data_IF_335534029381
#
_entry.id   IF_335534029381
#
_cell.length_a   1.000
_cell.length_b   1.000
_cell.length_c   1.000
_cell.angle_alpha   90.00
_cell.angle_beta   90.00
_cell.angle_gamma   90.00
#
_symmetry.space_group_name_H-M   'P 1'
#
loop_
_entity.id
_entity.type
_entity.pdbx_description
1 polymer ?
#
# COMPACT_ATOMS: atom_id res chain seq x y z
N UNK A 1 -5.22 -20.74 -27.42
CA UNK A 1 -6.44 -20.18 -26.54
C UNK A 1 -5.83 -18.70 -25.61
N UNK A 2 -6.02 -17.94 -25.99
CA UNK A 2 -5.59 -16.35 -25.61
C UNK A 2 -5.35 -16.62 -23.38
N UNK A 3 -3.93 -16.66 -23.38
CA UNK A 3 -4.05 -16.49 -21.97
C UNK A 3 -4.07 -14.73 -21.67
N UNK A 4 -4.73 -14.65 -20.52
CA UNK A 4 -4.78 -13.38 -20.02
C UNK A 4 -4.26 -13.24 -18.85
N UNK A 5 -3.25 -12.65 -18.29
CA UNK A 5 -2.29 -12.62 -17.29
C UNK A 5 -3.49 -11.74 -16.07
N UNK A 6 -3.53 -11.30 -14.64
CA UNK A 6 -4.36 -10.41 -14.11
C UNK A 6 -3.15 -10.75 -12.65
N UNK A 7 -2.97 -9.19 -12.49
CA UNK A 7 -2.50 -8.89 -11.07
C UNK A 7 -3.55 -8.29 -9.91
N UNK A 8 -3.65 -9.15 -9.28
CA UNK A 8 -4.58 -8.65 -7.48
C UNK A 8 -3.50 -8.12 -7.00
N UNK A 9 -3.62 -6.80 -6.01
CA UNK A 9 -3.03 -6.20 -5.09
C UNK A 9 -3.92 -5.97 -3.41
N UNK A 10 -3.07 -5.84 -2.68
CA UNK A 10 -3.75 -5.53 -0.81
C UNK A 10 -4.52 -7.03 -0.93
N UNK A 11 -5.52 -6.05 0.10
CA UNK A 11 -6.26 -7.21 0.62
C UNK A 11 -7.27 -7.90 -0.47
N UNK A 12 -7.24 -7.44 -1.71
CA UNK A 12 -8.00 -8.37 -3.02
C UNK A 12 -6.98 -9.31 -3.25
N UNK A 13 -5.88 -9.34 -2.83
CA UNK A 13 -4.83 -10.78 -3.69
C UNK A 13 -4.43 -11.90 -2.11
N UNK A 14 -4.86 -10.91 -0.71
CA UNK A 14 -5.05 -11.41 0.34
C UNK A 14 -6.08 -12.50 0.78
N UNK A 15 -6.93 -11.87 -0.26
CA UNK A 15 -8.83 -12.54 0.24
C UNK A 15 -8.84 -13.72 -0.94
N UNK A 16 -7.90 -13.83 -2.04
CA UNK A 16 -8.16 -14.22 -3.38
C UNK A 16 -8.06 -15.98 -3.11
N UNK A 17 -9.32 -16.67 -2.65
CA UNK A 17 -8.96 -18.05 -2.26
C UNK A 17 -10.04 -18.94 -2.80
N UNK A 18 -9.92 -20.02 -3.35
CA UNK A 18 -10.57 -21.29 -3.97
C UNK A 18 -10.47 -22.10 -3.32
N UNK A 19 -10.30 -22.72 -2.16
CA UNK A 19 -9.80 -23.90 -1.40
C UNK A 19 -11.19 -24.43 -0.67
N UNK A 20 -12.31 -23.30 -0.86
CA UNK A 20 -13.66 -23.64 -0.21
C UNK A 20 -14.74 -24.52 -1.47
N UNK A 21 -14.22 -24.20 -3.09
CA UNK A 21 -15.04 -24.28 -4.02
C UNK A 21 -14.34 -25.02 -5.14
N UNK A 22 -12.68 -25.43 -4.84
CA UNK A 22 -11.65 -26.19 -5.66
C UNK A 22 -11.93 -27.24 -5.27
N UNK A 23 -12.09 -28.42 -5.71
CA UNK A 23 -11.62 -29.90 -5.22
C UNK A 23 -10.32 -30.60 -6.23
N UNK A 24 -9.21 -30.34 -5.77
CA UNK A 24 -8.43 -30.82 -6.73
C UNK A 24 -8.25 -32.42 -7.01
N UNK A 25 -9.20 -33.38 -6.49
CA UNK A 25 -9.01 -34.69 -7.05
C UNK A 25 -10.51 -34.45 -8.05
N UNK A 26 -11.21 -34.19 -7.80
CA UNK A 26 -12.60 -33.95 -9.25
C UNK A 26 -11.94 -32.92 -10.30
N UNK A 27 -11.24 -31.89 -10.02
CA UNK A 27 -10.70 -30.91 -10.95
C UNK A 27 -12.10 -30.44 -11.12
N UNK A 28 -12.89 -29.68 -10.72
CA UNK A 28 -13.95 -28.83 -11.14
C UNK A 28 -13.93 -27.82 -12.03
N UNK A 29 -14.30 -27.15 -12.61
CA UNK A 29 -14.75 -25.76 -13.41
C UNK A 29 -14.84 -24.52 -12.02
N UNK A 30 -14.16 -23.70 -12.25
CA UNK A 30 -14.30 -22.38 -11.64
C UNK A 30 -14.10 -21.57 -12.49
N UNK A 31 -15.05 -20.57 -12.89
CA UNK A 31 -15.37 -19.31 -13.56
C UNK A 31 -15.60 -18.30 -12.76
N UNK A 32 -14.34 -17.77 -12.89
CA UNK A 32 -14.28 -15.91 -12.03
C UNK A 32 -14.69 -14.61 -13.38
N UNK A 33 -15.47 -14.29 -12.52
CA UNK A 33 -15.59 -13.02 -13.33
C UNK A 33 -14.74 -11.92 -12.20
N UNK A 34 -14.45 -10.52 -13.09
CA UNK A 34 -13.41 -9.87 -12.69
C UNK A 34 -14.00 -8.32 -13.22
N UNK A 35 -14.04 -7.58 -12.55
CA UNK A 35 -14.43 -6.10 -12.57
C UNK A 35 -13.50 -4.61 -12.27
N UNK A 36 -13.51 -3.87 -12.32
CA UNK A 36 -12.90 -3.00 -11.92
C UNK A 36 -11.09 -2.81 -12.53
N UNK A 37 -11.09 -3.86 -13.40
CA UNK A 37 -9.22 -3.78 -13.93
C UNK A 37 -9.03 -3.13 -15.27
N UNK A 38 -7.87 -2.81 -14.96
CA UNK A 38 -7.54 -1.68 -16.03
C UNK A 38 -6.04 -2.74 -17.06
N UNK A 39 -6.50 -2.81 -18.56
CA UNK A 39 -5.62 -3.80 -19.07
C UNK A 39 -4.00 -2.70 -19.18
N UNK A 40 -3.21 -3.06 -19.22
CA UNK A 40 -2.06 -2.93 -19.44
C UNK A 40 -1.17 -3.95 -20.64
N UNK A 41 0.02 -3.34 -20.73
CA UNK A 41 0.55 -4.28 -21.78
C UNK A 41 2.21 -5.15 -20.73
N UNK A 42 2.26 -6.62 -20.87
CA UNK A 42 3.08 -7.05 -20.25
C UNK A 42 4.43 -6.84 -21.09
N UNK A 43 5.37 -6.04 -20.99
CA UNK A 43 6.48 -5.64 -21.99
C UNK A 43 7.13 -7.27 -21.25
N UNK A 44 7.15 -7.91 -20.71
CA UNK A 44 8.33 -9.22 -20.36
C UNK A 44 7.35 -10.21 -21.14
N UNK A 45 6.38 -10.41 -21.54
CA UNK A 45 5.76 -11.73 -22.57
C UNK A 45 5.07 -10.71 -23.93
N UNK A 46 6.41 -9.99 -24.70
CA UNK A 46 6.13 -9.43 -25.99
C UNK A 46 5.10 -8.58 -25.76
N UNK A 47 4.67 -7.57 -25.40
CA UNK A 47 3.84 -6.49 -25.10
C UNK A 47 2.39 -7.11 -24.97
N UNK A 48 2.45 -8.60 -24.68
CA UNK A 48 1.00 -9.35 -24.33
C UNK A 48 -0.34 -7.69 -23.34
N UNK A 49 -1.20 -8.10 -23.73
CA UNK A 49 -2.58 -7.50 -23.00
C UNK A 49 -2.01 -8.31 -21.18
N UNK A 50 -2.02 -7.51 -20.50
CA UNK A 50 -2.43 -8.13 -19.24
C UNK A 50 -3.30 -7.05 -18.32
N UNK A 51 -3.86 -7.86 -17.15
CA UNK A 51 -4.84 -6.82 -16.37
C UNK A 51 -4.62 -6.59 -15.02
N UNK A 52 -4.41 -5.06 -14.22
CA UNK A 52 -3.72 -4.61 -12.99
C UNK A 52 -4.80 -4.95 -12.36
N UNK A 53 -4.94 -4.84 -11.46
CA UNK A 53 -6.45 -4.89 -10.13
C UNK A 53 -5.99 -3.48 -9.99
N UNK A 54 -7.15 -2.48 -9.37
CA UNK A 54 -7.09 -1.32 -8.46
C UNK A 54 -7.84 -1.44 -7.16
N UNK A 55 -7.95 -0.43 -6.90
CA UNK A 55 -8.54 -0.29 -4.91
C UNK A 55 -10.34 -0.42 -5.93
N UNK A 56 -11.13 -0.29 -6.92
CA UNK A 56 -11.98 -0.67 -7.24
C UNK A 56 -12.29 -2.23 -7.79
N UNK A 57 -11.18 -3.04 -7.82
CA UNK A 57 -11.35 -4.32 -8.84
C UNK A 57 -11.97 -5.28 -7.76
N UNK A 58 -12.99 -6.52 -8.33
CA UNK A 58 -13.83 -7.01 -7.24
C UNK A 58 -13.58 -8.17 -8.16
N UNK A 59 -13.70 -9.21 -7.25
CA UNK A 59 -14.02 -10.74 -8.33
C UNK A 59 -14.93 -11.47 -7.87
N UNK A 60 -15.91 -12.16 -8.40
CA UNK A 60 -16.66 -13.55 -7.92
C UNK A 60 -16.60 -14.71 -8.55
N UNK A 61 -16.17 -15.69 -7.79
CA UNK A 61 -16.27 -17.31 -8.49
C UNK A 61 -17.65 -17.93 -8.98
N UNK A 62 -17.57 -18.62 -9.93
CA UNK A 62 -19.17 -19.68 -10.32
C UNK A 62 -19.54 -17.96 -10.94
N UNK A 63 -19.90 -16.98 -10.95
CA UNK A 63 -21.19 -15.98 -10.65
C UNK A 63 -22.48 -16.82 -11.53
N UNK A 64 -23.46 -16.68 -11.43
CA UNK A 64 -24.86 -16.87 -12.53
C UNK A 64 -25.21 -16.04 -13.47
N UNK A 65 -24.53 -15.38 -14.17
CA UNK A 65 -24.63 -14.58 -15.02
C UNK A 65 -25.53 -15.24 -16.36
N UNK A 66 -25.71 -14.81 -17.54
CA UNK A 66 -25.89 -15.03 -18.74
C UNK A 66 -24.84 -15.50 -19.92
N UNK A 67 -23.75 -14.70 -19.34
CA UNK A 67 -22.26 -14.47 -20.17
C UNK A 67 -21.31 -15.53 -19.86
N UNK A 68 -21.84 -16.14 -18.30
CA UNK A 68 -20.82 -17.61 -17.82
C UNK A 68 -21.34 -18.38 -18.91
N UNK A 69 -22.55 -18.97 -18.84
CA UNK A 69 -23.52 -19.73 -19.45
C UNK A 69 -22.07 -20.80 -20.57
N UNK A 70 -21.93 -19.36 -21.50
CA UNK A 70 -21.09 -20.63 -22.54
C UNK A 70 -19.69 -21.32 -21.97
N UNK A 71 -19.29 -20.59 -20.91
CA UNK A 71 -17.88 -21.14 -20.08
C UNK A 71 -18.29 -22.78 -19.32
N UNK A 72 -19.40 -22.66 -18.78
CA UNK A 72 -19.40 -23.71 -17.68
C UNK A 72 -20.11 -25.28 -18.96
N UNK A 73 -20.54 -24.21 -20.03
CA UNK A 73 -21.13 -25.58 -21.35
C UNK A 73 -19.84 -26.16 -21.69
N UNK A 74 -18.67 -24.90 -22.01
CA UNK A 74 -17.69 -25.87 -22.93
C UNK A 74 -16.88 -26.45 -22.14
N UNK A 75 -16.57 -26.26 -20.68
CA UNK A 75 -16.15 -27.22 -19.96
C UNK A 75 -16.67 -28.33 -18.74
N UNK A 76 -18.33 -28.23 -18.99
CA UNK A 76 -18.80 -28.92 -18.19
C UNK A 76 -18.72 -30.49 -17.59
N UNK A 77 -17.60 -31.03 -18.25
CA UNK A 77 -17.09 -32.65 -18.32
C UNK A 77 -15.98 -32.44 -18.37
N UNK A 78 -14.99 -31.43 -18.32
CA UNK A 78 -13.26 -31.32 -18.56
C UNK A 78 -13.03 -30.87 -17.17
N UNK A 79 -12.15 -32.16 -16.84
CA UNK A 79 -11.34 -31.70 -15.12
C UNK A 79 -10.32 -30.72 -15.59
N UNK A 80 -10.54 -29.85 -15.08
CA UNK A 80 -9.51 -28.49 -15.23
C UNK A 80 -8.77 -28.73 -13.58
N UNK A 81 -7.28 -28.99 -13.61
CA UNK A 81 -6.44 -28.97 -12.92
C UNK A 81 -5.80 -27.57 -12.95
N UNK A 82 -6.16 -26.62 -11.40
CA UNK A 82 -5.40 -25.44 -11.22
C UNK A 82 -3.98 -25.66 -10.50
N UNK A 83 -2.87 -25.61 -11.62
CA UNK A 83 -1.49 -25.13 -10.88
C UNK A 83 -1.55 -24.28 -9.91
N UNK A 84 -1.64 -24.51 -8.58
CA UNK A 84 -0.89 -23.51 -7.97
C UNK A 84 0.90 -23.54 -7.86
N UNK A 85 1.72 -22.42 -7.91
CA UNK A 85 3.19 -22.53 -7.82
C UNK A 85 3.34 -23.19 -6.15
N UNK A 86 4.22 -24.21 -6.37
CA UNK A 86 4.68 -24.85 -5.16
C UNK A 86 4.63 -23.68 -3.66
N UNK A 87 3.64 -24.08 -2.64
CA UNK A 87 4.42 -22.98 -1.08
C UNK A 87 5.79 -23.71 -0.84
N UNK A 88 6.78 -23.14 -1.38
CA UNK A 88 7.49 -23.17 -0.76
C UNK A 88 7.84 -23.09 0.49
N UNK A 89 8.43 -24.73 1.05
CA UNK A 89 8.16 -24.75 2.53
C UNK A 89 8.25 -23.37 3.32
N UNK A 90 7.64 -23.33 4.41
CA UNK A 90 7.61 -22.17 5.19
C UNK A 90 8.68 -22.65 6.35
N UNK A 91 10.25 -22.47 5.92
CA UNK A 91 10.81 -23.23 7.03
C UNK A 91 12.00 -22.20 6.94
N UNK A 92 12.07 -21.06 7.96
CA UNK A 92 13.20 -19.57 8.29
C UNK A 92 13.56 -18.93 7.38
N UNK A 93 13.38 -17.72 7.58
CA UNK A 93 13.60 -16.20 7.47
C UNK A 93 12.72 -16.28 6.17
N UNK A 94 11.64 -14.76 6.84
CA UNK A 94 11.38 -13.35 5.35
C UNK A 94 12.63 -13.08 5.03
N UNK A 95 12.74 -13.52 3.47
CA UNK A 95 13.12 -12.99 3.05
C UNK A 95 13.09 -11.53 2.88
N UNK A 96 13.45 -10.70 3.43
CA UNK A 96 13.54 -9.42 2.89
C UNK A 96 13.29 -9.08 1.59
N UNK A 97 12.37 -8.97 1.28
CA UNK A 97 12.07 -8.28 -0.13
C UNK A 97 13.45 -7.25 -0.60
N UNK A 98 14.17 -7.64 -1.24
CA UNK A 98 15.51 -6.74 -1.28
C UNK A 98 15.17 -5.59 -2.13
N UNK A 99 14.23 -4.44 -1.34
CA UNK A 99 14.50 -3.27 -2.67
C UNK A 99 15.57 -2.58 -2.91
N UNK A 100 15.97 -1.87 -4.16
CA UNK A 100 16.99 -1.35 -4.40
C UNK A 100 17.04 -0.09 -3.45
N UNK A 101 18.05 0.29 -2.90
CA UNK A 101 18.23 1.13 -2.13
C UNK A 101 18.94 2.45 -3.34
N UNK A 102 17.81 3.28 -2.98
CA UNK A 102 18.07 4.96 -3.42
C UNK A 102 18.25 5.95 -2.73
N UNK A 103 18.76 7.25 -3.06
CA UNK A 103 18.89 8.37 -2.64
C UNK A 103 17.69 9.45 -2.88
N UNK A 104 17.28 10.46 -1.84
CA UNK A 104 16.76 11.03 -2.37
C UNK A 104 16.52 12.25 -4.30
N UNK A 105 18.28 12.16 -4.32
CA UNK A 105 18.50 12.77 -5.37
C UNK A 105 18.53 11.82 -6.73
N UNK A 106 18.56 10.39 -6.39
CA UNK A 106 18.49 9.51 -7.24
C UNK A 106 17.11 9.18 -7.33
N UNK A 107 16.01 9.23 -6.14
CA UNK A 107 14.65 9.32 -6.85
C UNK A 107 13.69 10.20 -7.25
N UNK A 108 14.22 11.41 -7.36
CA UNK A 108 14.22 13.07 -8.06
C UNK A 108 14.29 12.52 -9.21
N UNK A 109 15.85 11.78 -10.72
CA UNK A 109 15.34 11.51 -11.12
C UNK A 109 14.60 10.46 -12.12
N UNK A 110 13.80 9.69 -11.27
CA UNK A 110 12.99 8.52 -11.57
C UNK A 110 12.27 9.20 -12.57
N UNK A 111 11.28 8.84 -13.75
CA UNK A 111 10.62 9.26 -14.38
C UNK A 111 9.30 8.15 -13.72
N UNK A 112 8.55 8.24 -12.94
CA UNK A 112 7.32 7.22 -12.43
C UNK A 112 6.72 6.73 -13.05
N UNK A 113 6.58 7.05 -14.29
CA UNK A 113 5.79 6.48 -15.66
C UNK A 113 7.18 5.26 -16.38
N UNK A 114 8.53 5.43 -15.84
CA UNK A 114 9.15 4.39 -16.87
C UNK A 114 9.03 3.12 -16.19
N UNK A 115 8.66 1.81 -16.70
CA UNK A 115 8.53 1.03 -16.33
C UNK A 115 9.37 -0.26 -16.45
N UNK A 116 10.91 0.54 -16.35
CA UNK A 116 12.05 -0.21 -16.49
C UNK A 116 12.61 -0.53 -15.21
N UNK A 117 12.41 0.76 -14.26
CA UNK A 117 12.43 1.05 -12.48
C UNK A 117 10.95 1.38 -11.83
N UNK A 118 10.43 0.38 -12.11
CA UNK A 118 9.32 -0.09 -11.00
C UNK A 118 9.13 0.12 -9.58
N UNK A 119 9.21 1.05 -9.00
CA UNK A 119 9.05 1.00 -7.40
C UNK A 119 8.34 0.02 -6.78
N UNK A 120 8.34 -0.60 -5.22
CA UNK A 120 8.98 0.46 -4.60
C UNK A 120 10.25 0.34 -4.12
N UNK A 121 11.02 1.63 -3.55
CA UNK A 121 12.58 1.99 -3.43
C UNK A 121 12.64 1.59 -2.04
N UNK A 122 14.28 1.45 -1.34
CA UNK A 122 14.33 1.60 -0.16
C UNK A 122 15.08 3.33 0.09
N UNK A 123 14.68 4.02 0.65
CA UNK A 123 15.21 5.25 1.49
C UNK A 123 15.63 5.98 2.33
N UNK A 124 16.48 5.87 3.00
CA UNK A 124 16.91 6.15 4.20
C UNK A 124 16.94 7.42 4.69
N UNK A 125 15.90 8.36 5.20
CA UNK A 125 16.09 9.60 5.82
C UNK A 125 16.14 9.99 7.15
N UNK A 126 16.08 11.41 7.33
CA UNK A 126 16.36 11.58 8.82
C UNK A 126 14.69 13.03 8.81
N UNK A 127 14.00 12.28 9.62
CA UNK A 127 13.22 13.63 9.19
C UNK A 127 13.66 14.67 10.50
N UNK A 128 13.39 15.80 9.20
CA UNK A 128 13.82 17.47 9.30
C UNK A 128 13.04 17.70 10.09
N UNK A 129 11.48 18.13 9.80
CA UNK A 129 10.31 18.38 10.16
C UNK A 129 9.00 17.76 9.57
N UNK A 130 8.00 17.93 10.83
CA UNK A 130 6.38 17.40 10.34
C UNK A 130 5.81 18.74 9.98
N UNK A 131 5.13 18.26 8.98
CA UNK A 131 4.22 19.97 8.16
C UNK A 131 2.84 19.24 8.32
N UNK A 132 2.26 20.28 8.88
CA UNK A 132 0.85 20.41 8.95
C UNK A 132 -0.16 21.38 7.83
N UNK A 133 0.43 21.18 6.65
CA UNK A 133 -0.50 21.90 5.70
C UNK A 133 -1.61 21.32 5.58
N UNK A 134 -1.83 19.65 5.68
CA UNK A 134 -3.13 19.06 5.74
C UNK A 134 -2.71 18.28 7.19
N UNK A 135 -3.84 18.84 7.78
CA UNK A 135 -3.81 18.05 9.01
C UNK A 135 -3.34 16.63 9.20
N UNK A 136 -2.26 16.01 10.07
CA UNK A 136 -1.34 14.97 10.37
C UNK A 136 -2.49 13.44 10.94
N UNK A 137 -3.80 14.01 10.65
CA UNK A 137 -4.94 13.21 10.82
C UNK A 137 -6.16 13.28 10.41
N UNK A 138 -6.90 12.40 9.75
CA UNK A 138 -8.46 12.31 9.50
C UNK A 138 -9.28 11.51 10.19
N UNK A 139 -10.45 11.90 9.65
CA UNK A 139 -11.51 10.42 10.42
C UNK A 139 -11.50 10.02 9.13
N UNK A 140 -11.60 8.52 9.28
CA UNK A 140 -12.32 7.20 8.69
C UNK A 140 -13.09 6.25 8.84
N UNK A 141 -13.89 5.21 8.31
CA UNK A 141 -14.79 4.94 8.45
C UNK A 141 -14.01 3.14 9.05
N UNK A 142 -14.48 2.50 10.04
CA UNK A 142 -14.00 1.43 10.93
C UNK A 142 -13.58 0.54 9.83
N UNK A 143 -14.69 0.24 9.06
CA UNK A 143 -15.77 -0.80 8.64
C UNK A 143 -14.64 -0.87 6.89
N UNK A 144 -14.66 0.41 6.33
CA UNK A 144 -14.37 0.58 4.93
C UNK A 144 -13.05 1.35 4.90
N UNK A 145 -12.65 1.96 5.75
CA UNK A 145 -11.24 2.76 5.68
C UNK A 145 -11.38 3.90 4.82
N UNK A 146 -12.20 4.12 4.50
CA UNK A 146 -12.73 5.67 3.71
C UNK A 146 -12.80 6.28 4.21
N UNK A 147 -11.97 8.04 3.94
CA UNK A 147 -12.33 9.17 5.04
C UNK A 147 -13.83 9.61 5.06
N UNK A 148 -14.15 9.69 6.48
CA UNK A 148 -15.48 10.82 6.76
C UNK A 148 -15.71 11.40 6.42
N UNK A 149 -16.76 11.99 6.23
CA UNK A 149 -16.87 13.32 5.99
C UNK A 149 -18.04 14.25 7.18
N UNK A 150 -17.06 15.48 7.10
CA UNK A 150 -17.86 15.62 8.65
C UNK A 150 -19.27 16.52 7.92
N UNK A 151 -20.09 16.18 9.08
CA UNK A 151 -21.70 16.42 8.78
C UNK A 151 -22.03 17.81 9.64
N UNK A 152 -23.23 18.57 9.09
CA UNK A 152 -23.54 20.06 10.05
C UNK A 152 -23.79 19.78 11.16
N UNK A 153 -24.14 18.82 11.90
CA UNK A 153 -23.91 18.82 12.81
C UNK A 153 -22.91 17.99 14.11
N UNK A 154 -21.90 18.44 13.19
CA UNK A 154 -20.03 18.14 13.69
C UNK A 154 -19.80 16.62 13.60
N UNK A 155 -21.00 15.87 13.56
CA UNK A 155 -20.53 14.08 13.73
C UNK A 155 -19.61 13.33 12.15
N UNK A 156 -19.28 12.32 12.41
CA UNK A 156 -18.52 12.07 10.94
C UNK A 156 -19.67 10.81 10.64
N UNK A 157 -19.79 10.91 8.97
CA UNK A 157 -20.45 9.69 8.48
C UNK A 157 -19.38 9.19 6.91
N UNK A 158 -19.66 8.04 6.68
CA UNK A 158 -18.70 7.33 5.58
C UNK A 158 -19.60 7.60 4.52
N UNK A 159 -18.93 8.52 3.66
CA UNK A 159 -19.65 8.23 2.36
C UNK A 159 -20.21 6.74 1.37
N UNK A 160 -19.22 5.94 1.27
CA UNK A 160 -19.20 4.72 0.94
C UNK A 160 -20.53 3.57 1.33
N UNK A 161 -20.42 3.69 3.11
CA UNK A 161 -21.59 2.70 3.22
C UNK A 161 -22.46 3.37 4.45
N UNK A 162 -22.36 4.50 4.66
CA UNK A 162 -23.30 5.49 5.49
C UNK A 162 -23.27 5.36 6.97
N UNK A 163 -22.20 4.53 7.44
CA UNK A 163 -21.62 4.45 9.10
C UNK A 163 -21.39 5.68 9.71
N UNK A 164 -21.73 5.78 11.10
CA UNK A 164 -21.23 6.80 11.85
C UNK A 164 -19.99 6.01 12.52
N UNK A 165 -19.75 5.01 12.53
CA UNK A 165 -18.60 4.33 13.18
C UNK A 165 -17.40 4.51 12.90
N UNK A 166 -16.87 5.55 13.01
CA UNK A 166 -15.45 6.52 12.44
C UNK A 166 -14.61 6.62 13.29
N UNK A 167 -13.45 6.45 13.01
CA UNK A 167 -12.35 6.59 13.50
C UNK A 167 -11.07 7.53 13.30
N UNK A 168 -10.18 7.81 13.92
CA UNK A 168 -8.96 9.01 13.43
C UNK A 168 -7.91 8.32 13.29
N UNK A 169 -7.03 8.44 11.82
CA UNK A 169 -6.11 7.91 11.17
C UNK A 169 -4.90 8.74 10.87
N UNK A 170 -3.56 8.32 10.94
CA UNK A 170 -2.84 9.63 10.34
C UNK A 170 -2.92 9.67 8.83
N UNK A 171 -2.15 11.31 8.45
CA UNK A 171 -1.78 11.47 7.73
C UNK A 171 -0.65 12.12 7.58
N UNK A 172 -0.14 11.62 7.92
CA UNK A 172 1.56 12.10 8.18
C UNK A 172 2.26 12.55 7.07
N UNK A 173 2.84 13.74 6.84
CA UNK A 173 3.48 14.13 5.94
C UNK A 173 4.67 15.16 6.79
N UNK A 174 5.80 14.59 6.21
CA UNK A 174 6.94 14.96 6.62
C UNK A 174 8.09 15.63 5.50
N UNK A 175 9.38 16.19 6.06
CA UNK A 175 10.57 16.26 5.19
C UNK A 175 11.33 16.05 5.92
N UNK A 176 11.81 14.43 4.99
CA UNK A 176 13.08 13.92 4.75
C UNK A 176 14.27 14.29 4.13
N UNK A 177 14.86 14.21 5.09
CA UNK A 177 16.37 14.43 4.44
C UNK A 177 17.74 13.23 4.42
N UNK A 178 18.55 12.93 3.18
CA UNK A 178 19.74 12.37 3.40
C UNK A 178 20.82 13.25 3.00
N UNK A 179 21.99 12.19 2.66
CA UNK A 179 23.27 13.02 2.22
C UNK A 179 22.84 13.77 0.84
N UNK A 180 22.18 13.44 -0.01
CA UNK A 180 21.55 14.16 -1.10
C UNK A 180 20.94 15.35 -1.38
N UNK A 181 20.32 14.95 -0.48
CA UNK A 181 18.99 16.48 -0.69
C UNK A 181 17.84 16.46 0.82
N UNK A 182 16.82 17.07 0.44
CA UNK A 182 15.86 16.77 1.46
C UNK A 182 14.61 17.13 0.11
N UNK A 183 13.17 15.64 0.58
CA UNK A 183 12.07 15.69 0.09
C UNK A 183 10.81 15.44 1.08
N UNK A 184 10.02 15.64 0.40
CA UNK A 184 8.35 15.78 1.01
C UNK A 184 7.96 14.21 1.22
N UNK A 185 7.28 13.50 2.29
CA UNK A 185 7.27 12.07 2.10
C UNK A 185 5.70 12.68 2.82
N UNK A 186 4.68 11.24 2.63
CA UNK A 186 3.39 10.98 3.17
C UNK A 186 3.62 9.65 3.67
N UNK A 187 3.21 9.52 5.15
CA UNK A 187 2.36 8.20 5.72
C UNK A 187 1.52 8.22 5.84
N UNK A 188 0.37 6.92 5.39
CA UNK A 188 -0.69 6.63 5.82
C UNK A 188 -0.89 6.03 7.46
N UNK A 189 -1.57 5.59 8.06
CA UNK A 189 -2.20 5.06 9.17
C UNK A 189 -1.17 3.87 9.61
N UNK A 190 -1.26 3.10 8.85
CA UNK A 190 -0.16 1.75 9.30
C UNK A 190 1.19 2.51 9.02
N UNK A 191 2.33 2.90 7.98
CA UNK A 191 3.60 2.98 8.19
C UNK A 191 3.68 4.30 9.62
N UNK A 192 2.51 5.16 10.00
CA UNK A 192 3.00 6.02 10.74
C UNK A 192 2.62 5.47 11.86
N UNK A 193 1.83 4.97 12.48
CA UNK A 193 1.48 4.04 13.49
C UNK A 193 2.87 3.50 13.62
N UNK A 194 3.55 2.32 13.02
CA UNK A 194 4.85 2.18 13.31
C UNK A 194 6.48 3.06 13.48
N UNK A 195 6.06 4.37 12.99
CA UNK A 195 7.21 5.29 12.84
C UNK A 195 6.74 5.84 14.64
N UNK A 196 5.44 6.22 14.48
CA UNK A 196 5.24 6.81 16.06
C UNK A 196 5.17 5.70 16.90
N UNK A 197 4.90 4.45 17.12
CA UNK A 197 4.78 3.04 18.02
C UNK A 197 3.42 3.96 19.28
N UNK A 198 2.26 4.50 18.44
CA UNK A 198 1.77 4.63 18.85
C UNK A 198 0.12 4.74 17.70
N UNK A 199 -1.18 4.59 18.20
CA UNK A 199 -2.03 4.93 17.66
C UNK A 199 -2.65 6.04 17.55
N UNK A 200 -3.62 6.09 16.33
CA UNK A 200 -3.93 7.67 15.78
C UNK A 200 -4.73 8.29 17.38
N UNK A 201 -5.70 7.67 17.35
CA UNK A 201 -6.89 7.36 18.10
C UNK A 201 -6.17 8.06 19.44
N UNK A 202 -5.28 7.30 20.03
CA UNK A 202 -4.63 7.42 21.69
C UNK A 202 -4.42 8.83 21.52
N UNK A 203 -3.38 9.76 20.58
CA UNK A 203 -3.13 10.97 20.29
C UNK A 203 -4.11 12.45 19.83
N UNK A 204 -4.97 12.12 19.08
CA UNK A 204 -6.06 12.82 18.92
C UNK A 204 -6.47 13.82 20.25
N UNK A 205 -6.48 15.06 20.11
CA UNK A 205 -7.52 15.81 21.71
C UNK A 205 -7.70 16.46 20.79
N UNK A 206 -9.81 16.62 20.88
CA UNK A 206 -10.05 17.65 20.40
C UNK A 206 -10.49 18.93 20.57
N UNK A 207 -9.59 18.82 21.93
CA UNK A 207 -9.28 20.19 22.77
C UNK A 207 -8.34 20.92 22.53
N UNK A 208 -7.08 20.09 21.95
CA UNK A 208 -5.90 20.41 21.87
C UNK A 208 -6.10 21.62 20.64
N UNK A 209 -5.46 22.89 20.91
CA UNK A 209 -4.82 23.71 19.43
C UNK A 209 -4.57 22.66 18.49
N UNK A 210 -4.52 23.25 17.27
CA UNK A 210 -4.44 22.53 15.90
C UNK A 210 -3.07 22.88 15.42
N UNK A 211 -2.18 24.06 15.96
CA UNK A 211 -1.09 24.11 15.38
C UNK A 211 0.04 23.63 17.04
N UNK A 212 -0.62 22.78 17.96
CA UNK A 212 -0.01 22.61 18.43
C UNK A 212 0.67 20.53 18.45
N UNK A 213 1.90 20.18 17.93
CA UNK A 213 1.55 18.97 17.45
C UNK A 213 2.05 17.98 18.47
N UNK A 214 1.53 16.65 19.05
CA UNK A 214 1.66 15.27 20.06
C UNK A 214 3.04 15.19 20.12
N UNK A 215 3.70 15.31 21.53
CA UNK A 215 4.88 14.73 21.56
C UNK A 215 5.51 13.59 21.35
N UNK A 216 4.17 12.53 21.23
CA UNK A 216 5.09 11.38 20.13
C UNK A 216 5.21 11.74 18.29
N UNK A 217 5.28 12.46 18.52
CA UNK A 217 5.38 12.99 16.51
C UNK A 217 6.25 13.93 16.71
N UNK A 218 6.23 14.77 17.79
CA UNK A 218 7.80 15.54 18.22
C UNK A 218 9.04 14.51 18.02
N UNK A 219 9.04 13.38 18.90
CA UNK A 219 10.07 12.27 19.30
C UNK A 219 10.13 11.87 17.83
N UNK A 220 9.63 11.46 17.03
CA UNK A 220 10.24 11.31 15.25
C UNK A 220 11.21 12.38 14.86
N UNK A 221 11.24 13.85 15.18
CA UNK A 221 11.65 14.77 14.59
C UNK A 221 13.26 14.17 15.21
N UNK A 222 14.52 14.20 13.91
CA UNK A 222 15.99 13.91 13.83
C UNK A 222 15.72 12.38 13.87
N UNK A 223 15.28 11.73 14.14
CA UNK A 223 14.94 9.98 13.78
C UNK A 223 15.55 10.28 12.58
N UNK A 224 16.38 8.63 12.21
CA UNK A 224 16.42 8.46 10.73
C UNK A 224 15.71 7.28 10.23
N UNK A 225 15.12 6.88 9.42
CA UNK A 225 14.34 5.64 9.21
C UNK A 225 14.44 5.16 7.37
N UNK A 226 14.48 3.75 7.18
CA UNK A 226 14.44 3.51 6.41
C UNK A 226 12.89 3.01 5.99
N UNK A 227 12.96 3.83 4.78
CA UNK A 227 11.18 3.59 3.70
C UNK A 227 11.23 3.23 2.66
N UNK A 228 10.25 2.40 2.88
CA UNK A 228 9.74 1.26 1.34
C UNK A 228 8.76 2.90 0.70
N UNK A 229 9.37 3.40 -0.66
CA UNK A 229 8.89 4.73 -1.23
C UNK A 229 8.37 3.89 -2.41
N UNK A 230 6.99 4.80 -2.97
CA UNK A 230 6.49 4.58 -4.50
C UNK A 230 6.78 6.06 -4.91
N UNK A 231 6.86 6.36 -6.35
CA UNK A 231 6.42 7.60 -6.71
C UNK A 231 5.36 7.56 -7.34
N UNK A 232 4.36 8.92 -7.03
CA UNK A 232 2.81 9.29 -7.30
C UNK A 232 2.89 10.20 -8.51
N UNK A 233 2.16 10.92 -9.32
CA UNK A 233 2.10 11.26 -10.51
C UNK A 233 1.60 12.81 -9.89
N UNK A 234 1.84 12.77 -8.82
CA UNK A 234 2.04 13.62 -8.27
C UNK A 234 3.19 14.86 -7.42
N UNK A 235 3.83 13.47 -7.54
CA UNK A 235 5.48 13.55 -7.39
C UNK A 235 6.10 14.97 -8.83
N UNK A 236 5.35 14.81 -9.96
CA UNK A 236 5.98 15.06 -10.75
C UNK A 236 5.80 17.03 -11.26
N UNK A 237 4.72 17.23 -10.42
CA UNK A 237 3.91 18.37 -10.73
C UNK A 237 4.55 20.17 -9.58
N UNK A 238 5.51 20.34 -10.08
CA UNK A 238 6.18 21.58 -9.57
C UNK A 238 7.12 21.96 -9.25
N UNK A 239 8.31 23.24 -9.38
CA UNK A 239 9.80 23.32 -8.80
C UNK A 239 9.43 23.23 -7.46
N UNK A 240 8.66 21.99 -6.91
CA UNK A 240 8.63 22.15 -5.35
C UNK A 240 8.09 20.86 -5.22
N UNK A 241 9.26 19.71 -5.13
CA UNK A 241 8.88 18.17 -4.09
C UNK A 241 7.74 18.35 -3.51
N UNK A 242 6.94 16.88 -4.22
CA UNK A 242 5.67 16.29 -3.48
C UNK A 242 5.52 14.81 -4.20
N UNK A 243 5.96 14.05 -3.01
CA UNK A 243 5.12 13.11 -2.45
C UNK A 243 5.49 11.56 -3.15
N UNK A 244 6.49 11.29 -2.16
CA UNK A 244 6.95 9.54 -1.84
C UNK A 244 6.10 8.87 -1.12
N UNK A 245 5.08 8.14 -1.38
CA UNK A 245 4.39 7.65 -1.12
C UNK A 245 5.29 6.13 -0.25
N UNK A 246 5.30 6.16 1.09
CA UNK A 246 5.60 4.98 1.93
C UNK A 246 4.77 4.05 1.72
N UNK A 247 4.60 3.06 1.30
CA UNK A 247 4.07 1.72 0.60
C UNK A 247 3.72 0.55 1.97
N UNK A 248 3.04 -0.02 1.96
CA UNK A 248 2.70 -1.45 2.64
C UNK A 248 3.02 -2.75 2.25
N UNK A 249 4.99 -2.68 2.15
CA UNK A 249 5.53 -3.64 1.73
C UNK A 249 6.23 -4.01 3.28
N UNK A 250 6.10 -5.40 3.33
CA UNK A 250 6.41 -6.50 4.42
C UNK A 250 7.56 -6.09 5.06
N UNK A 251 8.49 -5.14 4.30
CA UNK A 251 9.45 -4.20 4.59
C UNK A 251 9.39 -3.58 6.00
N UNK A 252 10.27 -3.94 6.83
CA UNK A 252 10.03 -2.72 8.58
C UNK A 252 10.08 -1.58 8.23
N UNK A 253 10.13 -0.82 8.61
CA UNK A 253 10.23 0.70 8.78
C UNK A 253 11.14 0.37 10.13
N UNK A 254 12.57 0.57 9.78
CA UNK A 254 13.43 0.19 10.64
C UNK A 254 14.24 1.67 10.88
N UNK A 255 13.93 2.05 12.34
CA UNK A 255 13.99 3.23 13.07
C UNK A 255 15.70 2.82 13.25
N UNK A 256 16.61 3.55 13.10
CA UNK A 256 18.19 3.36 13.30
C UNK A 256 18.66 3.76 14.78
N UNK A 257 18.91 3.63 15.42
CA UNK A 257 19.41 4.28 16.49
C UNK A 257 20.64 4.60 16.18
N UNK A 258 20.59 5.64 16.10
CA UNK A 258 21.73 6.83 16.13
C UNK A 258 22.89 6.58 17.59
N UNK A 259 22.73 5.56 18.14
CA UNK A 259 24.37 5.05 18.99
C UNK A 259 25.86 4.79 18.86
N UNK A 260 25.96 6.04 18.41
CA UNK A 260 27.79 6.08 18.46
C UNK A 260 28.52 7.07 19.38
N UNK A 261 28.06 6.07 20.75
CA UNK A 261 29.23 5.87 21.90
C UNK A 261 29.05 4.99 22.47
N UNK A 262 30.38 4.45 21.93
CA UNK A 262 30.83 2.95 23.07
C UNK A 262 31.80 2.79 21.96
N UNK A 263 32.84 2.67 21.75
CA UNK A 263 34.18 2.56 21.57
C UNK A 263 35.02 3.13 21.89
N UNK A 264 35.75 3.22 23.19
CA UNK A 264 37.09 3.12 23.23
C UNK A 264 37.00 3.01 25.17
N UNK A 265 37.99 2.06 25.66
CA UNK A 265 38.75 1.79 26.60
C UNK A 265 38.92 -0.04 26.95
N UNK A 266 39.80 -0.36 26.07
CA UNK A 266 40.70 -1.33 26.81
C UNK A 266 41.86 -1.19 26.83
#
# INVERSE_FOLDING_TARGET
>A
DSILKITLWGDHALDFNIDNIYDPEAGNLIVCLIVGCTPREDMKDNGKTALTGSPACAYYFNPNITEARPFYNRFKNVPIYIQRPLEEETGSLVQEISLPEKTIAALDQIDPFNEEEPGPFKCAVTIVSITNATSWWYMSCRACKKKAEQQINSTYKCPRCQSTNTVPRYLLSFIGRDDTGDAKFFAYDDEASKMIQKDCDTLVNPLAPRDVLPRPLENIINKKFVLSVNLTDDSCKGNSFNLLYASQTRTPVIQIDNDSSKETSQ
#
